data_IF_349641023851
#
_entry.id   IF_349641023851
#
_cell.length_a   1.000
_cell.length_b   1.000
_cell.length_c   1.000
_cell.angle_alpha   90.00
_cell.angle_beta   90.00
_cell.angle_gamma   90.00
#
_symmetry.space_group_name_H-M   'P 1'
#
loop_
_entity.id
_entity.type
_entity.pdbx_description
1 polymer ?
#
# COMPACT_ATOMS: atom_id res chain seq x y z
N UNK A 1 11.87 -25.28 18.84
CA UNK A 1 11.94 -24.59 17.93
C UNK A 1 10.13 -23.74 17.55
N UNK A 2 11.25 -22.28 17.21
CA UNK A 2 10.50 -21.08 17.10
C UNK A 2 9.28 -21.20 15.54
N UNK A 3 8.06 -20.79 16.25
CA UNK A 3 7.43 -20.63 15.01
C UNK A 3 7.23 -18.86 14.59
N UNK A 4 7.95 -19.45 13.54
CA UNK A 4 7.96 -18.19 12.44
C UNK A 4 7.16 -18.20 11.61
N UNK A 5 5.80 -17.53 11.61
CA UNK A 5 4.53 -17.13 11.67
C UNK A 5 5.18 -16.51 10.06
N UNK A 6 4.59 -15.60 8.91
CA UNK A 6 4.76 -14.91 7.68
C UNK A 6 5.15 -13.87 8.10
N UNK A 7 5.82 -12.86 7.25
CA UNK A 7 6.76 -11.90 8.08
C UNK A 7 5.53 -10.95 7.86
N UNK A 8 4.98 -10.49 8.92
CA UNK A 8 4.01 -8.97 9.15
C UNK A 8 4.37 -8.22 8.15
N UNK A 9 3.74 -7.48 7.24
CA UNK A 9 4.25 -6.41 5.96
C UNK A 9 4.53 -5.32 6.94
N UNK A 10 5.39 -4.75 7.68
CA UNK A 10 5.95 -3.97 8.15
C UNK A 10 6.18 -3.09 7.26
N UNK A 11 5.63 -1.98 7.03
CA UNK A 11 5.08 -0.61 6.11
C UNK A 11 6.48 0.05 7.50
N UNK A 12 7.47 0.45 6.47
CA UNK A 12 8.32 1.81 7.05
C UNK A 12 7.38 2.24 7.18
N UNK A 13 6.80 2.68 8.70
CA UNK A 13 6.15 3.76 9.44
C UNK A 13 7.29 4.33 9.72
N UNK A 14 7.68 5.79 8.99
CA UNK A 14 8.37 6.88 9.56
C UNK A 14 7.21 7.68 10.35
N UNK A 15 7.57 7.38 11.84
CA UNK A 15 6.67 8.35 12.65
C UNK A 15 7.50 9.50 13.22
N UNK A 16 7.34 10.26 12.86
CA UNK A 16 7.67 12.04 13.29
C UNK A 16 6.36 11.99 14.56
N UNK A 17 7.17 11.91 15.71
CA UNK A 17 6.14 12.46 16.81
C UNK A 17 5.83 13.89 16.79
N UNK A 18 4.60 14.16 16.70
CA UNK A 18 3.90 15.25 17.20
C UNK A 18 2.62 14.93 17.81
N UNK A 19 2.53 15.24 19.16
CA UNK A 19 2.16 15.56 20.21
C UNK A 19 1.47 17.09 20.15
N UNK A 20 -0.24 16.97 20.93
CA UNK A 20 -1.31 18.20 20.90
C UNK A 20 -1.23 19.30 20.23
N UNK A 21 -2.68 19.07 19.76
CA UNK A 21 -3.45 20.80 19.69
C UNK A 21 -4.60 20.37 19.16
N UNK A 22 -5.78 19.80 19.51
CA UNK A 22 -6.97 19.62 19.47
C UNK A 22 -7.97 19.40 18.08
N UNK A 23 -8.47 18.65 17.50
CA UNK A 23 -9.36 18.00 16.56
C UNK A 23 -9.83 19.24 15.67
N UNK A 24 -9.09 18.96 14.16
CA UNK A 24 -9.51 19.12 12.72
C UNK A 24 -9.00 17.82 11.92
N UNK A 25 -9.71 17.48 11.19
CA UNK A 25 -9.92 16.37 10.20
C UNK A 25 -8.43 16.20 9.41
N UNK A 26 -7.25 15.64 10.19
CA UNK A 26 -5.61 15.88 9.68
C UNK A 26 -5.81 15.21 8.19
N UNK A 27 -5.87 16.57 7.23
CA UNK A 27 -5.40 16.60 6.08
C UNK A 27 -4.00 15.69 6.25
N UNK A 28 -4.17 14.12 5.43
CA UNK A 28 -3.22 13.29 5.82
C UNK A 28 -1.97 13.70 4.35
N UNK A 29 -1.06 14.62 5.36
CA UNK A 29 0.24 14.61 4.57
C UNK A 29 0.91 13.27 3.57
N UNK A 30 0.53 13.61 2.08
CA UNK A 30 0.91 12.21 1.25
C UNK A 30 2.38 12.77 0.89
N UNK A 31 3.67 12.20 1.43
CA UNK A 31 5.05 12.20 0.64
C UNK A 31 5.18 11.81 -0.78
N UNK A 32 5.60 11.54 -1.55
CA UNK A 32 6.34 10.69 -2.46
C UNK A 32 8.28 10.81 -2.41
N UNK A 33 8.18 9.51 -2.39
CA UNK A 33 9.55 9.34 -1.36
C UNK A 33 10.14 9.04 -3.53
N UNK A 34 11.26 9.39 -4.11
CA UNK A 34 12.09 8.97 -4.73
C UNK A 34 13.07 8.57 -4.54
N UNK A 35 13.35 7.14 -4.85
CA UNK A 35 14.94 6.26 -4.36
C UNK A 35 14.99 5.56 -5.66
N UNK A 36 16.44 6.13 -6.02
CA UNK A 36 17.54 5.80 -7.25
C UNK A 36 18.05 4.47 -6.78
N UNK A 37 17.86 3.37 -7.30
CA UNK A 37 17.97 2.08 -7.13
C UNK A 37 19.17 1.69 -8.50
N UNK A 38 20.57 1.36 -8.54
CA UNK A 38 21.16 0.84 -9.72
C UNK A 38 20.33 -0.39 -10.38
N UNK A 39 20.67 -0.18 -11.79
CA UNK A 39 19.69 -1.14 -12.14
C UNK A 39 20.46 -3.05 -12.46
N UNK A 40 21.86 -2.70 -11.97
CA UNK A 40 22.29 -4.01 -11.63
C UNK A 40 21.61 -4.72 -10.57
N UNK A 41 21.65 -3.69 -9.00
CA UNK A 41 20.91 -4.85 -7.89
C UNK A 41 19.68 -5.09 -8.54
N UNK A 42 18.69 -4.34 -9.45
CA UNK A 42 17.05 -4.64 -9.52
C UNK A 42 17.10 -5.88 -10.19
N UNK A 43 17.77 -6.05 -11.67
CA UNK A 43 17.98 -7.39 -12.55
C UNK A 43 18.55 -8.33 -11.51
N UNK A 44 19.04 -8.30 -10.46
CA UNK A 44 19.71 -9.75 -9.49
C UNK A 44 18.50 -10.05 -8.44
N UNK A 45 17.73 -9.53 -8.60
CA UNK A 45 16.56 -9.93 -7.92
C UNK A 45 15.43 -10.70 -8.39
N UNK A 46 15.42 -12.04 -7.51
CA UNK A 46 13.76 -12.96 -7.78
C UNK A 46 13.04 -12.58 -7.58
N UNK A 47 12.29 -12.07 -8.77
CA UNK A 47 11.02 -11.39 -8.63
C UNK A 47 9.62 -12.14 -8.92
N UNK A 48 8.42 -12.14 -8.02
CA UNK A 48 7.51 -12.79 -7.68
C UNK A 48 6.41 -11.95 -8.70
N UNK A 49 5.08 -12.13 -9.66
CA UNK A 49 4.43 -11.52 -9.92
C UNK A 49 3.33 -12.05 -9.42
N UNK A 50 2.46 -11.38 -8.87
CA UNK A 50 0.80 -11.61 -8.31
C UNK A 50 -0.47 -10.37 -9.17
N UNK A 51 -0.48 -10.95 -10.23
CA UNK A 51 -1.70 -10.12 -10.68
C UNK A 51 -3.10 -10.66 -10.63
N UNK A 52 -3.44 -9.25 -10.51
CA UNK A 52 -4.92 -9.42 -10.39
C UNK A 52 -5.79 -10.43 -10.75
N UNK A 53 -6.41 -11.26 -9.73
CA UNK A 53 -6.89 -13.21 -10.32
C UNK A 53 -7.80 -13.67 -8.83
N UNK A 54 -8.36 -14.67 -8.75
CA UNK A 54 -8.86 -14.59 -7.72
C UNK A 54 -8.01 -15.49 -6.62
N UNK A 55 -6.48 -15.82 -6.95
CA UNK A 55 -5.11 -16.05 -6.12
C UNK A 55 -4.98 -14.66 -5.58
N UNK A 56 -4.95 -13.51 -6.25
CA UNK A 56 -4.67 -12.16 -5.43
C UNK A 56 -5.03 -11.48 -4.58
N UNK A 57 -6.73 -12.00 -5.02
CA UNK A 57 -7.79 -11.48 -4.12
C UNK A 57 -7.93 -12.26 -2.86
N UNK A 58 -7.75 -13.55 -3.02
CA UNK A 58 -7.20 -14.27 -0.97
C UNK A 58 -6.42 -13.92 -0.63
N UNK A 59 -5.10 -13.86 -1.83
CA UNK A 59 -3.88 -13.75 -1.15
C UNK A 59 -4.02 -11.69 -0.26
N UNK A 60 -4.62 -11.10 -1.03
CA UNK A 60 -4.70 -9.36 -0.06
C UNK A 60 -5.69 -9.61 1.08
N UNK A 61 -6.24 -10.52 1.04
CA UNK A 61 -7.50 -10.75 1.79
C UNK A 61 -6.82 -10.86 2.98
N UNK A 62 -6.08 -12.16 2.92
CA UNK A 62 -5.43 -13.18 4.15
C UNK A 62 -4.69 -12.44 4.52
N UNK A 63 -3.80 -11.38 3.96
CA UNK A 63 -2.61 -10.83 4.46
C UNK A 63 -3.13 -9.62 5.65
N UNK A 64 -4.35 -8.72 5.02
CA UNK A 64 -4.86 -8.17 5.57
C UNK A 64 -5.05 -7.99 6.84
N UNK A 65 -5.88 -9.69 6.91
CA UNK A 65 -6.45 -9.77 8.31
C UNK A 65 -5.21 -10.45 9.18
N UNK A 66 -3.85 -10.43 8.70
CA UNK A 66 -3.11 -11.07 9.36
C UNK A 66 -2.86 -12.56 9.35
N UNK A 67 -3.42 -13.55 8.51
CA UNK A 67 -3.61 -14.63 8.49
C UNK A 67 -2.57 -15.20 7.97
N UNK A 68 -2.08 -16.19 7.98
CA UNK A 68 -0.83 -17.36 7.10
C UNK A 68 -1.90 -17.43 6.08
N UNK A 69 -0.92 -17.16 4.62
CA UNK A 69 -1.71 -17.27 2.88
C UNK A 69 -1.75 -19.10 3.40
N UNK A 70 -2.57 -19.18 2.19
CA UNK A 70 -2.33 -20.61 2.27
C UNK A 70 -0.98 -21.37 1.77
N UNK A 71 -0.79 -22.78 1.72
CA UNK A 71 0.69 -22.80 1.74
C UNK A 71 1.25 -22.93 -0.36
N UNK A 72 0.17 -23.02 -0.86
CA UNK A 72 0.14 -22.42 -2.66
C UNK A 72 0.84 -21.06 -2.64
N UNK A 73 1.06 -20.33 -1.91
CA UNK A 73 1.53 -18.95 -1.87
C UNK A 73 3.16 -18.71 -1.39
N UNK A 74 3.68 -20.14 -0.85
CA UNK A 74 4.21 -20.03 -0.19
C UNK A 74 5.72 -19.35 -1.31
N UNK A 75 5.55 -19.65 -2.30
CA UNK A 75 6.68 -19.11 -3.85
C UNK A 75 7.01 -17.46 -3.27
N UNK A 76 5.58 -16.98 -2.70
CA UNK A 76 5.54 -15.55 -2.53
C UNK A 76 6.77 -14.89 -1.50
N UNK A 77 6.88 -15.89 -0.06
CA UNK A 77 7.74 -15.60 0.83
C UNK A 77 8.29 -16.57 1.28
N UNK A 78 8.35 -17.54 1.42
CA UNK A 78 9.96 -18.65 1.48
C UNK A 78 10.87 -18.09 1.74
N UNK A 79 11.75 -18.02 2.15
CA UNK A 79 12.80 -17.65 2.26
C UNK A 79 13.55 -18.53 0.99
N UNK A 80 14.31 -17.94 0.42
CA UNK A 80 15.10 -18.48 -1.01
C UNK A 80 13.82 -18.07 -2.09
N UNK A 81 12.75 -18.23 -2.24
CA UNK A 81 11.65 -18.17 -3.22
C UNK A 81 11.93 -16.87 -3.73
N UNK A 82 11.39 -16.04 -3.50
CA UNK A 82 10.89 -14.13 -3.82
C UNK A 82 12.23 -13.54 -3.09
N UNK A 83 12.16 -12.57 -3.76
CA UNK A 83 13.40 -11.26 -3.01
C UNK A 83 12.33 -10.51 -2.81
N UNK A 84 11.49 -10.08 -4.26
CA UNK A 84 10.56 -9.31 -4.47
C UNK A 84 9.01 -10.10 -4.92
N UNK A 85 8.18 -9.34 -4.43
CA UNK A 85 6.87 -9.54 -5.20
C UNK A 85 6.26 -8.41 -5.52
N UNK A 86 5.62 -8.27 -6.88
CA UNK A 86 4.87 -7.12 -7.37
C UNK A 86 3.09 -7.80 -7.80
N UNK A 87 2.64 -6.46 -7.46
CA UNK A 87 1.30 -7.04 -7.67
C UNK A 87 0.22 -5.62 -7.57
N UNK A 88 -0.68 -5.36 -7.78
CA UNK A 88 -1.72 -4.40 -8.50
C UNK A 88 -1.58 -4.07 -6.90
N UNK A 89 -2.06 -2.51 -6.83
CA UNK A 89 -2.37 -1.79 -5.09
C UNK A 89 -3.69 -1.82 -5.11
N UNK A 90 -4.26 -2.67 -4.06
CA UNK A 90 -5.89 -2.42 -3.78
C UNK A 90 -6.47 -1.60 -2.92
N UNK A 91 -6.83 -0.55 -3.82
CA UNK A 91 -7.35 0.90 -2.90
C UNK A 91 -8.67 0.52 -2.10
N UNK A 92 -9.34 -0.42 -1.61
CA UNK A 92 -9.96 -0.58 -0.27
C UNK A 92 -9.35 -0.55 0.53
N UNK A 93 -10.01 -0.15 1.88
CA UNK A 93 -9.74 0.38 3.35
C UNK A 93 -9.61 -1.10 3.90
N UNK A 94 -8.06 -1.12 4.23
CA UNK A 94 -8.00 -2.29 5.39
C UNK A 94 -9.06 -2.80 6.03
N UNK A 95 -9.75 -1.23 6.68
CA UNK A 95 -11.32 -2.01 8.05
C UNK A 95 -12.27 -2.64 7.00
N UNK A 96 -12.29 -2.40 5.19
CA UNK A 96 -13.55 -2.76 4.47
C UNK A 96 -13.35 -4.40 4.17
N UNK A 97 -11.78 -4.60 3.49
CA UNK A 97 -11.50 -5.61 3.72
C UNK A 97 -11.27 -6.87 4.29
N UNK A 98 -11.12 -6.66 6.09
CA UNK A 98 -10.97 -7.61 6.64
C UNK A 98 -13.04 -8.08 7.87
N UNK A 99 -13.67 -7.49 7.35
CA UNK A 99 -14.99 -7.89 7.24
C UNK A 99 -16.02 -8.48 6.15
N UNK A 100 -14.84 -8.90 4.80
CA UNK A 100 -15.70 -9.45 4.05
C UNK A 100 -15.28 -10.87 4.67
N UNK A 101 -16.32 -12.01 4.27
CA UNK A 101 -16.20 -13.15 4.72
C UNK A 101 -15.63 -13.84 3.73
N UNK A 102 -15.03 -14.99 3.84
CA UNK A 102 -13.87 -15.76 2.88
C UNK A 102 -15.15 -16.23 1.87
N UNK A 103 -16.19 -16.63 1.89
CA UNK A 103 -16.64 -17.36 0.64
C UNK A 103 -17.14 -16.14 -0.26
N UNK A 104 -17.03 -15.06 0.47
CA UNK A 104 -17.60 -13.82 -0.66
C UNK A 104 -16.48 -12.83 -0.70
N UNK A 105 -15.42 -13.05 -0.98
CA UNK A 105 -13.95 -12.63 -1.49
C UNK A 105 -13.97 -12.51 -3.10
N UNK A 106 -14.47 -13.52 -3.43
CA UNK A 106 -13.94 -13.26 -5.00
C UNK A 106 -15.16 -12.71 -5.59
N UNK A 107 -16.83 -12.36 -5.06
CA UNK A 107 -17.75 -11.19 -5.22
C UNK A 107 -17.31 -9.93 -5.14
N UNK A 108 -16.97 -9.83 -3.66
CA UNK A 108 -16.76 -8.54 -3.44
C UNK A 108 -15.56 -7.70 -2.87
N UNK A 109 -14.24 -8.45 -4.05
CA UNK A 109 -13.06 -7.91 -4.77
C UNK A 109 -13.37 -7.66 -5.78
N UNK A 110 -13.21 -6.57 -6.30
CA UNK A 110 -13.81 -6.76 -7.83
C UNK A 110 -12.68 -5.85 -8.40
N UNK A 111 -12.14 -5.36 -9.75
CA UNK A 111 -11.23 -4.75 -10.69
C UNK A 111 -11.43 -3.38 -10.11
N UNK A 112 -12.53 -3.03 -9.89
CA UNK A 112 -12.55 -1.30 -9.35
C UNK A 112 -11.71 -1.23 -8.15
N UNK A 113 -11.71 -1.80 -7.17
CA UNK A 113 -10.91 -1.74 -6.13
C UNK A 113 -9.20 -2.32 -6.63
N UNK A 114 -8.98 -2.36 -7.72
CA UNK A 114 -7.80 -2.25 -7.88
C UNK A 114 -7.03 -0.11 -8.53
N UNK A 115 -6.38 0.16 -7.39
CA UNK A 115 -5.58 1.50 -7.59
C UNK A 115 -5.45 2.02 -9.62
N UNK A 116 -6.33 2.63 -10.27
CA UNK A 116 -5.77 3.04 -11.85
C UNK A 116 -5.12 4.19 -11.59
N UNK A 117 -3.83 4.84 -12.22
CA UNK A 117 -3.58 5.52 -12.90
C UNK A 117 -4.47 6.62 -13.80
N UNK A 118 -3.96 7.70 -13.81
CA UNK A 118 -4.55 8.70 -15.02
C UNK A 118 -4.42 7.97 -16.34
N UNK A 119 -3.82 7.27 -16.46
CA UNK A 119 -3.41 6.52 -18.50
C UNK A 119 -4.28 5.42 -18.10
N UNK A 120 -5.56 5.13 -16.75
CA UNK A 120 -6.16 3.91 -17.11
C UNK A 120 -5.53 2.21 -16.97
N UNK A 121 -4.02 2.35 -16.86
CA UNK A 121 -3.44 1.34 -16.37
C UNK A 121 -3.34 1.47 -14.62
N UNK A 122 -3.16 -0.28 -14.58
CA UNK A 122 -3.00 -0.43 -12.81
C UNK A 122 -1.93 0.24 -12.33
N UNK A 123 -2.44 0.77 -10.91
CA UNK A 123 -0.92 0.94 -10.28
C UNK A 123 -0.48 -0.43 -9.65
N UNK A 124 0.97 -0.65 -9.97
CA UNK A 124 1.64 -1.74 -9.29
C UNK A 124 2.42 -1.40 -8.03
N UNK A 125 2.84 -2.26 -6.88
CA UNK A 125 3.38 -2.14 -5.79
C UNK A 125 4.74 -3.14 -5.71
N UNK A 126 5.38 -2.80 -5.64
CA UNK A 126 6.91 -3.67 -4.91
C UNK A 126 7.03 -3.96 -3.95
N UNK A 127 6.87 -4.93 -3.05
CA UNK A 127 7.30 -5.66 -1.83
C UNK A 127 8.41 -6.49 -1.98
N UNK A 128 9.52 -5.83 -0.97
CA UNK A 128 10.47 -6.85 -0.11
C UNK A 128 10.33 -7.98 0.91
N UNK A 129 9.97 -9.21 0.17
CA UNK A 129 9.62 -10.22 1.17
C UNK A 129 11.21 -10.97 2.14
N UNK A 130 12.07 -10.59 1.63
CA UNK A 130 13.31 -11.03 2.78
C UNK A 130 13.57 -9.92 3.13
N UNK A 131 14.62 -10.49 4.36
CA UNK A 131 15.09 -9.49 5.23
C UNK A 131 16.21 -8.74 4.54
N UNK A 132 17.23 -10.17 4.32
CA UNK A 132 18.81 -9.71 3.09
C UNK A 132 18.37 -9.08 1.56
N UNK A 133 17.12 -9.09 1.50
CA UNK A 133 17.17 -8.34 0.40
C UNK A 133 16.72 -6.12 0.86
N UNK A 134 15.82 -6.35 1.54
CA UNK A 134 15.91 -4.97 2.62
C UNK A 134 17.20 -4.40 2.88
N UNK A 135 17.93 -5.63 3.32
CA UNK A 135 19.43 -4.67 3.90
C UNK A 135 20.66 -4.29 2.46
N UNK A 136 20.38 -5.47 1.52
CA UNK A 136 20.87 -4.90 0.43
C UNK A 136 20.41 -3.79 -0.50
N UNK A 137 18.96 -3.57 -0.22
CA UNK A 137 18.37 -2.30 -0.82
C UNK A 137 19.19 -0.93 -0.29
N UNK A 138 19.05 -0.82 1.19
CA UNK A 138 19.51 -0.04 2.12
C UNK A 138 21.05 0.73 2.27
N UNK A 139 21.52 -0.47 1.66
CA UNK A 139 23.23 -0.23 1.05
C UNK A 139 23.29 0.52 -0.39
N UNK A 140 22.46 -0.12 -0.98
CA UNK A 140 22.27 0.30 -2.77
C UNK A 140 21.66 2.26 -2.70
N UNK A 141 20.75 2.55 -1.36
CA UNK A 141 20.20 3.55 -1.67
C UNK A 141 21.23 4.63 -0.42
N UNK A 142 21.72 4.19 0.24
CA UNK A 142 22.55 4.93 1.43
C UNK A 142 23.07 6.58 0.54
N UNK A 143 22.27 7.30 1.42
CA UNK A 143 23.34 8.81 0.53
C UNK A 143 22.17 9.40 -0.73
N UNK A 144 21.30 8.26 -1.18
CA UNK A 144 20.61 8.69 -2.64
C UNK A 144 19.05 8.46 -2.82
N UNK A 145 18.80 9.62 -1.52
CA UNK A 145 17.34 9.63 -1.23
C UNK A 145 16.70 10.55 -1.31
N UNK A 146 16.12 11.26 -2.17
CA UNK A 146 15.45 12.64 -2.23
C UNK A 146 14.00 12.62 -2.13
N UNK A 147 13.44 13.26 -1.06
CA UNK A 147 12.14 13.55 -0.49
C UNK A 147 11.63 14.56 -1.30
N UNK A 148 11.06 14.50 -1.86
CA UNK A 148 9.64 15.79 -2.67
C UNK A 148 8.28 15.70 -1.50
N UNK A 149 8.22 16.93 -0.98
CA UNK A 149 6.74 16.82 -0.09
C UNK A 149 6.25 18.01 -1.52
N UNK A 150 4.72 17.31 -1.02
CA UNK A 150 3.75 18.35 -1.78
C UNK A 150 2.66 18.53 -0.84
N UNK A 151 2.63 19.78 -0.74
CA UNK A 151 1.42 20.65 0.10
C UNK A 151 0.16 20.04 -0.61
N UNK A 152 -1.25 18.98 0.30
CA UNK A 152 -1.94 19.14 -0.07
C UNK A 152 -3.30 19.93 -0.64
N UNK A 153 -3.16 20.38 -2.19
CA UNK A 153 -4.17 21.47 -2.45
C UNK A 153 -5.04 20.90 -1.92
N UNK A 154 -5.72 21.81 -0.96
CA UNK A 154 -7.07 22.39 -0.86
C UNK A 154 -8.19 22.61 -1.84
N UNK A 155 -8.58 21.92 -2.17
CA UNK A 155 -9.72 21.91 -2.74
C UNK A 155 -11.02 22.58 -2.41
N UNK A 156 -10.57 23.93 -2.09
CA UNK A 156 -11.68 24.55 -1.87
C UNK A 156 -12.83 24.66 -2.39
N UNK A 157 -14.11 24.00 -2.58
CA UNK A 157 -15.36 24.02 -3.27
C UNK A 157 -15.81 25.18 -2.39
N UNK A 158 -15.99 26.27 -3.28
CA UNK A 158 -16.93 27.62 -3.00
C UNK A 158 -18.48 26.77 -3.18
N UNK A 159 -18.88 26.82 -1.36
CA UNK A 159 -20.26 26.78 -1.71
C UNK A 159 -21.07 28.64 -1.53
N UNK A 160 -21.52 28.41 -2.60
CA UNK A 160 -22.57 29.54 -2.81
C UNK A 160 -23.70 29.44 -1.84
N UNK A 161 -23.76 30.84 -1.38
CA UNK A 161 -24.30 31.09 -0.39
C UNK A 161 -25.83 31.84 -1.28
N UNK A 162 -26.89 31.12 -1.11
CA UNK A 162 -28.54 31.22 -1.06
C UNK A 162 -28.87 32.07 -0.27
N UNK A 163 -29.62 33.39 -0.57
CA UNK A 163 -29.96 34.58 0.07
C UNK A 163 -30.89 33.94 1.40
N UNK A 164 -31.01 35.38 2.01
CA UNK A 164 -31.90 35.38 3.07
C UNK A 164 -32.85 36.90 2.79
N UNK A 165 -33.94 36.74 2.27
CA UNK A 165 -35.11 38.27 1.92
C UNK A 165 -35.52 38.57 3.02
N UNK A 166 -34.49 39.15 3.79
CA UNK A 166 -35.36 39.93 5.21
C UNK A 166 -36.47 40.93 4.58
N UNK A 167 -37.86 40.38 4.61
CA UNK A 167 -39.23 41.10 4.45
C UNK A 167 -38.95 41.50 6.18
N UNK A 168 -39.49 42.97 7.07
CA UNK A 168 -40.40 43.59 7.64
C UNK A 168 -40.67 44.98 7.29
N UNK A 169 -42.72 44.63 7.37
CA UNK A 169 -42.93 45.64 8.02
C UNK A 169 -42.41 45.91 9.34
#
# INVERSE_FOLDING_TARGET
>A
MRNTGPPKLKRLKSTANLQKGEALQAAADTCIIHIQVPRPFINNLRMENLGYSPNWKEYIWTCRRQATPHPRFDHLWRSGQADIVRGPICSTLSTQLVRIRTENIQSHITEDNVMQLLSGRKATQWVFVQRDGVDRLAEHIRGKMHFIIFEAAVMSQSYQEKGCVDSNY
#
